data_IF_315787592843
#
_entry.id   IF_315787592843
#
_cell.length_a   1.000
_cell.length_b   1.000
_cell.length_c   1.000
_cell.angle_alpha   90.00
_cell.angle_beta   90.00
_cell.angle_gamma   90.00
#
_symmetry.space_group_name_H-M   'P 1'
#
loop_
_entity.id
_entity.type
_entity.pdbx_description
1 polymer ?
#
# COMPACT_ATOMS: atom_id res chain seq x y z
N UNK A 1 -24.86 -40.41 73.18
CA UNK A 1 -25.01 -39.39 73.86
C UNK A 1 -24.16 -37.98 72.20
N UNK A 2 -26.01 -38.22 72.05
CA UNK A 2 -26.47 -36.85 71.72
C UNK A 2 -25.93 -36.34 70.21
N UNK A 3 -26.16 -36.38 69.25
CA UNK A 3 -27.29 -35.58 67.98
C UNK A 3 -27.70 -34.21 68.52
N UNK A 4 -27.38 -33.63 67.98
CA UNK A 4 -28.22 -32.19 67.52
C UNK A 4 -28.26 -31.45 66.25
N UNK A 5 -29.65 -31.37 65.69
CA UNK A 5 -30.07 -31.26 64.37
C UNK A 5 -29.86 -29.26 64.67
N UNK A 6 -29.76 -28.53 63.29
CA UNK A 6 -30.59 -27.19 62.67
C UNK A 6 -30.55 -27.44 61.74
N UNK A 7 -31.36 -27.35 61.08
CA UNK A 7 -32.02 -26.41 59.67
C UNK A 7 -32.35 -25.37 59.98
N UNK A 8 -31.80 -24.50 58.90
CA UNK A 8 -32.76 -23.44 58.44
C UNK A 8 -32.67 -22.87 57.03
N UNK A 9 -33.21 -23.05 56.30
CA UNK A 9 -33.77 -22.36 54.79
C UNK A 9 -33.82 -21.25 55.01
N UNK A 10 -33.33 -20.30 54.04
CA UNK A 10 -33.97 -19.03 53.76
C UNK A 10 -33.54 -18.48 52.14
N UNK A 11 -34.75 -18.32 51.43
CA UNK A 11 -34.93 -18.21 50.25
C UNK A 11 -34.78 -16.17 49.79
N UNK A 12 -34.81 -15.96 48.51
CA UNK A 12 -34.87 -14.68 48.04
C UNK A 12 -34.32 -13.60 48.04
N UNK A 13 -33.21 -12.84 47.15
CA UNK A 13 -34.33 -11.82 46.44
C UNK A 13 -32.77 -11.58 45.03
N UNK A 14 -33.74 -11.66 43.83
CA UNK A 14 -33.09 -11.47 42.63
C UNK A 14 -32.02 -10.79 42.73
N UNK A 15 -31.15 -10.28 41.87
CA UNK A 15 -30.45 -9.30 40.98
C UNK A 15 -30.02 -9.88 39.81
N UNK A 16 -31.50 -9.39 38.82
CA UNK A 16 -31.68 -8.81 37.32
C UNK A 16 -30.37 -8.50 37.42
N UNK A 17 -28.98 -8.26 36.83
CA UNK A 17 -28.23 -7.88 35.68
C UNK A 17 -28.38 -7.79 34.49
N UNK A 18 -29.09 -7.03 34.00
CA UNK A 18 -29.82 -7.05 32.08
C UNK A 18 -28.24 -6.28 31.82
N UNK A 19 -27.99 -6.71 30.55
CA UNK A 19 -26.84 -6.28 29.87
C UNK A 19 -26.94 -5.37 29.86
N UNK A 20 -25.60 -4.94 30.63
CA UNK A 20 -24.66 -3.25 30.32
C UNK A 20 -24.48 -3.15 29.06
N UNK A 21 -25.30 -2.92 28.03
CA UNK A 21 -25.17 -2.13 26.67
C UNK A 21 -24.69 -1.18 26.56
N UNK A 22 -22.74 -1.79 26.59
CA UNK A 22 -22.09 -0.95 26.42
C UNK A 22 -21.58 -0.17 24.99
N UNK A 23 -22.55 0.53 24.94
CA UNK A 23 -22.57 1.52 23.83
C UNK A 23 -20.62 1.66 23.37
N UNK A 24 -20.07 1.38 22.84
CA UNK A 24 -18.72 1.15 22.68
C UNK A 24 -19.12 2.64 21.69
N UNK A 25 -18.81 4.12 22.32
CA UNK A 25 -18.51 5.07 20.93
C UNK A 25 -17.16 4.94 21.09
N UNK A 26 -17.09 3.91 20.14
CA UNK A 26 -15.64 4.31 18.92
C UNK A 26 -15.46 5.67 18.06
N UNK A 27 -15.10 6.48 19.14
CA UNK A 27 -14.46 8.01 18.71
C UNK A 27 -13.58 7.06 17.89
N UNK A 28 -13.17 7.47 16.63
CA UNK A 28 -12.56 7.38 15.02
C UNK A 28 -11.20 7.71 15.84
N UNK A 29 -10.64 6.40 15.60
CA UNK A 29 -9.44 6.18 15.73
C UNK A 29 -8.29 7.63 15.59
N UNK A 30 -7.71 8.46 16.58
CA UNK A 30 -6.54 9.79 16.00
C UNK A 30 -5.80 9.25 14.91
N UNK A 31 -6.61 9.68 13.59
CA UNK A 31 -5.16 9.42 12.53
C UNK A 31 -4.41 10.47 12.37
N UNK A 32 -2.97 10.18 12.47
CA UNK A 32 -1.98 11.05 11.90
C UNK A 32 -2.28 12.09 10.57
N UNK A 33 -2.32 13.38 10.60
CA UNK A 33 -2.21 13.84 9.68
C UNK A 33 -1.08 13.97 9.01
N UNK A 34 -1.28 14.02 7.27
CA UNK A 34 -0.45 14.38 6.19
C UNK A 34 -0.73 15.62 5.48
N UNK A 35 0.10 16.58 5.53
CA UNK A 35 -0.17 17.62 4.37
C UNK A 35 0.80 17.37 3.67
N UNK A 36 0.75 18.55 2.28
CA UNK A 36 1.05 18.40 1.22
C UNK A 36 2.51 18.75 1.02
N UNK A 37 3.29 19.50 2.36
CA UNK A 37 4.80 19.32 2.04
C UNK A 37 4.98 17.39 2.62
N UNK A 38 4.69 16.86 3.55
CA UNK A 38 4.70 15.52 3.49
C UNK A 38 4.95 14.75 2.90
N UNK A 39 3.86 14.68 2.19
CA UNK A 39 3.74 14.03 0.86
C UNK A 39 4.57 14.25 -0.03
N UNK A 40 4.80 15.78 -0.29
CA UNK A 40 6.17 15.46 -1.70
C UNK A 40 7.79 14.85 -0.68
N UNK A 41 7.89 15.13 0.66
CA UNK A 41 8.64 14.79 1.45
C UNK A 41 9.02 13.38 0.93
N UNK A 42 7.60 12.68 0.80
CA UNK A 42 7.71 11.03 0.50
C UNK A 42 8.38 10.36 -0.64
N UNK A 43 8.44 10.97 -1.85
CA UNK A 43 8.35 11.18 -2.99
C UNK A 43 9.83 10.55 -3.64
N UNK A 44 10.31 9.39 -3.80
CA UNK A 44 11.62 8.83 -3.99
C UNK A 44 12.50 9.67 -4.70
N UNK A 45 12.01 10.93 -5.73
CA UNK A 45 12.54 12.07 -6.13
C UNK A 45 13.23 13.05 -5.06
N UNK A 46 13.13 13.05 -3.97
CA UNK A 46 13.57 13.53 -3.04
C UNK A 46 14.83 12.93 -1.87
N UNK A 47 14.44 11.24 -2.42
CA UNK A 47 15.29 10.97 -1.64
C UNK A 47 16.68 10.59 -1.83
N UNK A 48 17.66 11.31 -1.02
CA UNK A 48 19.25 11.08 -1.15
C UNK A 48 20.10 10.17 -0.83
N UNK A 49 19.09 8.56 0.01
CA UNK A 49 19.79 7.73 0.30
C UNK A 49 20.08 6.83 -0.34
N UNK A 50 19.93 6.77 -1.81
CA UNK A 50 21.25 6.79 -3.28
C UNK A 50 21.88 7.18 -3.16
N UNK A 51 22.66 7.79 -3.24
CA UNK A 51 23.63 8.92 -3.28
C UNK A 51 24.87 8.10 -2.59
N UNK A 52 24.70 7.43 -1.26
CA UNK A 52 24.92 6.76 -0.54
C UNK A 52 25.66 5.76 -0.71
N UNK A 53 25.05 4.52 -1.58
CA UNK A 53 25.88 3.30 -2.10
C UNK A 53 24.78 2.47 -1.24
N UNK A 54 23.86 2.82 -0.49
CA UNK A 54 22.99 1.47 0.68
C UNK A 54 21.54 1.98 -0.09
N UNK A 55 21.70 1.05 -1.13
CA UNK A 55 20.65 0.88 -2.15
C UNK A 55 19.89 -0.54 -0.96
N UNK A 56 19.20 0.30 0.16
CA UNK A 56 18.63 -0.72 0.79
C UNK A 56 17.30 -0.78 0.39
N UNK A 57 17.00 -1.92 -0.44
CA UNK A 57 15.66 -1.93 -1.48
C UNK A 57 14.55 -1.92 -0.80
N UNK A 58 13.64 -0.61 -0.52
CA UNK A 58 12.74 0.37 -0.33
C UNK A 58 12.22 -0.64 0.81
N UNK A 59 12.53 -0.72 2.28
CA UNK A 59 11.57 -1.32 3.30
C UNK A 59 10.51 -0.41 3.36
N UNK A 60 9.75 -0.21 2.58
CA UNK A 60 8.53 0.76 3.04
C UNK A 60 7.81 0.34 1.24
N UNK A 61 6.40 0.58 1.64
CA UNK A 61 5.45 0.25 0.02
C UNK A 61 4.34 1.25 0.62
N UNK A 62 3.59 2.09 -0.04
CA UNK A 62 2.81 2.98 -0.37
C UNK A 62 1.06 3.21 -0.93
N UNK A 63 0.03 3.23 -0.38
CA UNK A 63 -0.98 3.27 -1.46
C UNK A 63 -1.90 4.30 -0.99
N UNK A 64 -2.53 4.92 -1.91
CA UNK A 64 -3.65 5.79 -1.68
C UNK A 64 -5.00 5.08 -1.18
N UNK A 65 -5.78 5.26 -0.70
CA UNK A 65 -7.32 5.05 -0.65
C UNK A 65 -8.39 6.03 0.02
N UNK A 66 -9.32 6.19 -1.14
CA UNK A 66 -10.72 7.08 -0.54
C UNK A 66 -11.23 6.15 0.21
N UNK A 67 -11.09 5.30 0.58
CA UNK A 67 -12.34 4.55 1.66
C UNK A 67 -12.38 5.37 2.79
N UNK A 68 -13.33 5.20 3.71
CA UNK A 68 -12.67 5.50 5.23
C UNK A 68 -12.02 4.75 6.14
N UNK A 69 -11.65 5.43 7.01
CA UNK A 69 -10.57 5.11 7.62
C UNK A 69 -10.94 3.32 8.31
N UNK A 70 -12.11 3.74 9.21
CA UNK A 70 -12.83 2.24 9.72
C UNK A 70 -12.56 0.92 8.26
N UNK A 71 -13.29 1.29 7.07
CA UNK A 71 -12.79 0.68 6.26
C UNK A 71 -11.85 -0.05 5.86
N UNK A 72 -10.13 0.79 5.81
CA UNK A 72 -8.96 0.23 5.70
C UNK A 72 -8.75 -0.54 7.28
N UNK A 73 -9.08 0.05 8.14
CA UNK A 73 -8.50 -0.93 9.29
C UNK A 73 -9.37 -2.09 9.43
N UNK A 74 -10.75 -2.31 8.78
CA UNK A 74 -11.23 -3.80 8.89
C UNK A 74 -10.71 -4.11 7.90
N UNK A 75 -10.24 -3.90 6.79
CA UNK A 75 -9.66 -4.56 5.84
C UNK A 75 -8.20 -5.21 5.97
N UNK A 76 -7.47 -4.22 6.79
CA UNK A 76 -6.41 -4.94 7.12
C UNK A 76 -6.26 -5.87 8.24
N UNK A 77 -7.09 -5.78 9.00
CA UNK A 77 -7.29 -6.76 10.43
C UNK A 77 -7.80 -8.22 9.45
N UNK A 78 -8.49 -8.23 8.37
CA UNK A 78 -9.51 -9.31 8.11
C UNK A 78 -7.54 -9.85 6.81
N UNK A 79 -7.03 -9.24 6.38
CA UNK A 79 -5.71 -9.96 5.40
C UNK A 79 -5.12 -9.96 6.18
N UNK A 80 -4.38 -9.58 7.96
CA UNK A 80 -3.99 -10.13 8.78
C UNK A 80 -4.13 -11.60 9.38
N UNK A 81 -5.52 -11.91 9.11
CA UNK A 81 -6.11 -13.09 9.77
C UNK A 81 -5.56 -13.98 8.40
N UNK A 82 -6.48 -13.21 7.15
CA UNK A 82 -5.94 -14.44 5.82
C UNK A 82 -4.68 -15.18 6.05
N UNK A 83 -4.03 -13.84 6.30
CA UNK A 83 -2.07 -14.09 5.36
C UNK A 83 -1.54 -15.11 7.23
N UNK A 84 -2.22 -15.16 8.18
CA UNK A 84 -2.13 -15.90 9.50
C UNK A 84 -0.63 -15.36 10.28
N UNK A 85 -0.73 -13.78 9.92
CA UNK A 85 -0.11 -12.50 10.59
C UNK A 85 -0.35 -12.15 12.32
N UNK A 86 0.73 -12.20 13.08
CA UNK A 86 0.13 -11.39 14.46
C UNK A 86 -0.48 -10.03 14.43
N UNK A 87 -1.56 -9.84 14.71
CA UNK A 87 -1.84 -8.20 15.00
C UNK A 87 -0.99 -7.75 16.31
N UNK A 88 -0.36 -7.27 16.17
CA UNK A 88 0.50 -6.56 17.60
C UNK A 88 -0.43 -4.88 18.21
N UNK A 89 0.40 -4.10 18.84
CA UNK A 89 -0.02 -2.75 19.24
C UNK A 89 -0.92 -1.99 17.76
N UNK A 90 -2.10 -2.07 17.85
CA UNK A 90 -2.97 -0.76 17.41
C UNK A 90 -3.18 0.44 18.05
N UNK A 91 -2.44 1.43 17.54
CA UNK A 91 -2.87 2.45 18.40
C UNK A 91 -2.67 3.94 16.75
N UNK A 92 -3.70 4.75 17.55
CA UNK A 92 -3.92 5.66 16.47
C UNK A 92 -3.30 5.67 15.08
N UNK A 93 -4.03 4.58 14.33
CA UNK A 93 -3.47 4.14 13.05
C UNK A 93 -2.86 3.47 12.52
N UNK A 94 -1.32 3.09 13.43
CA UNK A 94 -0.44 2.11 13.73
C UNK A 94 -0.68 0.59 13.99
N UNK A 95 -0.78 -0.30 12.81
CA UNK A 95 -0.57 -1.60 13.23
C UNK A 95 0.55 -2.37 13.13
N UNK A 96 0.69 -3.38 13.94
CA UNK A 96 2.09 -4.07 14.08
C UNK A 96 2.25 -5.30 13.55
N UNK A 97 2.21 -5.59 12.34
CA UNK A 97 1.88 -6.89 11.76
C UNK A 97 3.21 -8.10 12.05
N UNK A 98 2.75 -9.44 11.97
CA UNK A 98 4.21 -10.41 12.40
C UNK A 98 4.13 -11.46 12.12
N UNK A 99 5.07 -12.09 11.22
CA UNK A 99 4.93 -13.12 10.96
C UNK A 99 4.92 -14.31 12.01
N UNK A 100 4.30 -15.54 11.49
CA UNK A 100 4.93 -16.60 12.73
C UNK A 100 6.21 -17.52 12.48
N UNK A 101 6.52 -17.45 11.41
CA UNK A 101 7.73 -17.66 11.08
C UNK A 101 8.90 -17.33 10.86
N UNK A 102 10.10 -18.05 11.54
CA UNK A 102 11.68 -17.19 11.69
C UNK A 102 12.12 -17.44 10.13
N UNK A 103 12.56 -16.23 9.07
CA UNK A 103 13.06 -16.29 8.26
C UNK A 103 15.05 -16.29 8.60
N UNK A 104 15.16 -15.85 7.22
CA UNK A 104 16.70 -16.27 7.77
C UNK A 104 17.56 -14.64 8.67
N UNK A 105 16.59 -13.62 8.60
CA UNK A 105 17.08 -12.84 9.71
C UNK A 105 15.99 -12.75 10.81
N UNK A 106 15.12 -13.59 11.19
CA UNK A 106 14.77 -13.84 12.08
C UNK A 106 13.07 -13.66 11.49
N UNK A 107 12.11 -13.82 12.61
CA UNK A 107 10.47 -13.23 11.82
C UNK A 107 10.83 -12.17 11.26
N UNK A 108 9.67 -11.64 10.37
CA UNK A 108 9.27 -10.87 9.67
C UNK A 108 8.23 -10.06 10.10
N UNK A 109 8.84 -8.56 10.54
CA UNK A 109 7.61 -7.75 10.87
C UNK A 109 7.56 -6.82 10.42
N UNK A 110 6.25 -6.12 10.15
CA UNK A 110 5.85 -5.20 9.20
C UNK A 110 5.20 -3.92 10.13
N UNK A 111 5.06 -2.89 9.95
CA UNK A 111 4.12 -1.73 10.11
C UNK A 111 3.12 -1.53 9.31
N UNK A 112 2.07 -1.36 9.23
CA UNK A 112 1.06 -0.65 8.81
C UNK A 112 0.47 0.69 9.12
N UNK A 113 0.82 1.97 8.34
CA UNK A 113 -0.04 2.82 9.14
C UNK A 113 -0.69 3.67 8.20
N UNK A 114 -1.99 4.27 9.12
CA UNK A 114 -3.10 4.84 8.14
C UNK A 114 -2.75 6.24 8.72
N UNK A 115 -2.40 7.13 7.44
CA UNK A 115 -2.20 9.00 7.89
C UNK A 115 -3.66 9.57 7.07
N UNK A 116 -4.26 10.48 7.34
CA UNK A 116 -5.46 11.17 7.18
C UNK A 116 -4.63 12.34 6.21
N UNK A 117 -4.96 12.61 5.06
CA UNK A 117 -4.71 13.50 3.77
C UNK A 117 -5.45 14.92 4.10
N UNK A 118 -6.83 13.81 3.77
CA UNK A 118 -8.28 14.87 3.49
C UNK A 118 -9.03 14.03 4.49
N UNK A 119 -10.38 14.06 4.78
CA UNK A 119 -12.02 13.16 5.06
C UNK A 119 -11.57 12.38 4.57
N UNK A 120 -11.67 12.40 3.39
CA UNK A 120 -12.24 11.26 1.56
C UNK A 120 -10.70 10.88 1.70
N UNK A 121 -9.68 10.82 2.08
CA UNK A 121 -8.65 10.72 1.57
C UNK A 121 -7.17 9.71 2.35
N UNK A 122 -7.04 8.68 2.42
CA UNK A 122 -6.08 8.66 3.48
C UNK A 122 -4.65 7.80 2.89
N UNK A 123 -3.10 8.14 2.98
CA UNK A 123 -2.48 7.30 2.66
C UNK A 123 -2.00 6.59 3.71
N UNK A 124 -2.08 5.11 3.22
CA UNK A 124 -0.90 3.58 4.05
C UNK A 124 0.07 3.48 3.62
N UNK A 125 0.95 3.54 4.16
CA UNK A 125 1.97 3.01 4.43
C UNK A 125 2.51 1.66 5.41
N UNK A 126 3.38 0.84 4.31
CA UNK A 126 3.41 -0.71 5.32
C UNK A 126 5.10 -0.93 4.76
N UNK A 127 5.37 -0.84 5.93
CA UNK A 127 7.14 -0.65 6.17
C UNK A 127 7.51 -1.75 7.10
N UNK A 128 8.33 -2.48 6.82
CA UNK A 128 9.28 -3.71 7.23
C UNK A 128 9.88 -3.11 8.42
N UNK A 129 9.84 -3.84 9.70
CA UNK A 129 10.33 -3.57 11.11
C UNK A 129 11.42 -4.41 11.53
N UNK A 130 11.19 -5.53 10.95
CA UNK A 130 11.97 -6.52 11.20
C UNK A 130 12.30 -7.61 9.55
N UNK A 131 12.84 -8.66 9.82
CA UNK A 131 13.33 -10.20 8.69
C UNK A 131 13.86 -9.32 7.48
N UNK A 132 13.53 -10.63 7.09
CA UNK A 132 14.15 -10.63 5.74
C UNK A 132 14.02 -9.25 4.52
N UNK A 133 14.63 -9.14 3.76
CA UNK A 133 13.84 -8.23 2.79
C UNK A 133 13.20 -8.96 1.41
N UNK A 134 13.49 -10.10 1.04
CA UNK A 134 13.17 -10.84 -0.55
C UNK A 134 11.97 -11.27 0.60
N UNK A 135 11.67 -11.57 1.80
CA UNK A 135 10.55 -12.24 2.09
C UNK A 135 9.30 -11.54 2.27
N UNK A 136 9.92 -9.63 2.48
CA UNK A 136 8.87 -8.51 2.65
C UNK A 136 8.32 -8.31 1.19
N UNK A 137 9.38 -8.40 0.21
CA UNK A 137 8.71 -7.50 -1.05
C UNK A 137 8.02 -9.35 -1.61
N UNK A 138 8.33 -10.16 -1.31
CA UNK A 138 7.07 -11.45 -1.72
C UNK A 138 5.94 -11.50 -1.42
N UNK A 139 5.78 -11.09 -0.06
CA UNK A 139 4.70 -10.71 0.84
C UNK A 139 3.92 -9.68 0.49
N UNK A 140 4.48 -8.31 0.00
CA UNK A 140 3.75 -7.26 -0.65
C UNK A 140 3.54 -7.58 -1.85
N UNK A 141 3.86 -8.18 -2.94
CA UNK A 141 4.03 -8.28 -4.48
C UNK A 141 2.79 -9.64 -5.01
N UNK A 142 2.53 -10.84 -3.62
CA UNK A 142 2.48 -11.87 -3.76
C UNK A 142 1.15 -11.80 -3.19
N UNK A 143 1.09 -11.28 -2.06
CA UNK A 143 0.04 -11.47 -0.92
C UNK A 143 -0.88 -10.64 -0.35
N UNK A 144 -0.29 -9.53 -0.20
CA UNK A 144 -1.07 -7.84 0.45
C UNK A 144 -1.21 -7.25 -0.82
N UNK A 145 -0.21 -7.02 -1.69
CA UNK A 145 -1.01 -6.26 -2.78
C UNK A 145 -2.75 -6.85 -3.36
N UNK A 146 -2.67 -7.96 -3.81
CA UNK A 146 -3.84 -8.69 -4.11
C UNK A 146 -5.23 -8.79 -3.26
N UNK A 147 -4.37 -8.54 -2.07
CA UNK A 147 -5.63 -8.97 -0.99
C UNK A 147 -6.36 -6.94 -0.57
N UNK A 148 -5.30 -6.35 -1.26
CA UNK A 148 -6.17 -4.80 -0.51
C UNK A 148 -6.40 -4.00 -1.97
N UNK A 149 -6.42 -4.71 -3.03
CA UNK A 149 -6.65 -3.99 -4.83
C UNK A 149 -8.35 -3.40 -4.80
N UNK A 150 -9.25 -3.99 -3.60
CA UNK A 150 -10.45 -3.18 -3.45
C UNK A 150 -10.61 -2.21 -2.76
N UNK A 151 -9.63 -1.69 -1.92
CA UNK A 151 -9.47 -0.59 -1.03
C UNK A 151 -8.12 0.49 -1.55
N UNK A 152 -7.24 -0.09 -2.58
CA UNK A 152 -6.62 0.57 -3.08
C UNK A 152 -6.96 1.36 -4.08
N UNK A 153 -6.14 2.31 -4.02
CA UNK A 153 -6.47 3.89 -5.29
C UNK A 153 -5.14 3.22 -6.63
N UNK A 154 -4.15 3.92 -5.94
CA UNK A 154 -3.22 3.67 -6.78
C UNK A 154 -1.76 2.92 -5.63
N UNK A 155 -0.61 2.35 -5.95
CA UNK A 155 0.42 2.07 -5.62
C UNK A 155 1.26 3.25 -5.75
N UNK A 156 2.08 4.07 -4.74
CA UNK A 156 3.55 4.44 -4.93
C UNK A 156 4.43 3.58 -5.27
N UNK A 157 5.41 4.19 -7.14
CA UNK A 157 6.57 3.71 -7.16
C UNK A 157 5.91 2.29 -8.52
N UNK A 158 4.56 2.32 -8.70
CA UNK A 158 3.81 1.51 -9.94
C UNK A 158 4.55 2.13 -11.02
N UNK A 159 4.79 2.04 -11.88
CA UNK A 159 5.22 2.42 -13.30
C UNK A 159 4.45 1.82 -14.30
N UNK A 160 3.42 2.88 -14.58
CA UNK A 160 2.48 2.83 -15.42
C UNK A 160 2.95 1.88 -16.86
N UNK A 161 2.35 1.01 -17.05
CA UNK A 161 2.65 -0.21 -18.36
C UNK A 161 2.12 0.73 -19.05
N UNK A 162 2.58 1.96 -19.98
CA UNK A 162 1.74 2.32 -21.33
C UNK A 162 1.44 1.34 -22.24
N UNK A 163 0.13 1.01 -22.20
CA UNK A 163 -0.48 0.06 -23.56
C UNK A 163 0.02 1.19 -24.61
N UNK A 164 1.05 0.48 -24.82
CA UNK A 164 1.30 1.92 -26.36
C UNK A 164 0.29 1.12 -27.29
N UNK A 165 -0.49 2.08 -27.98
CA UNK A 165 -1.64 2.10 -28.25
C UNK A 165 -1.07 2.01 -29.72
N UNK A 166 -1.72 1.00 -30.92
CA UNK A 166 -1.25 0.84 -31.86
C UNK A 166 -1.36 2.17 -33.34
N UNK A 167 -0.22 2.93 -33.12
CA UNK A 167 -0.62 4.04 -34.42
C UNK A 167 -1.23 3.37 -36.17
N UNK A 168 -2.64 3.80 -36.08
CA UNK A 168 -3.29 2.89 -36.73
C UNK A 168 -3.57 4.37 -37.65
N UNK A 169 -2.50 4.76 -39.20
CA UNK A 169 -2.57 5.26 -40.75
C UNK A 169 -2.86 6.75 -40.36
N UNK A 170 -1.53 6.68 -40.82
CA UNK A 170 -1.37 7.77 -41.71
C UNK A 170 -0.75 7.29 -43.50
N UNK A 171 -1.69 7.05 -44.10
CA UNK A 171 -1.49 6.92 -45.78
C UNK A 171 -2.89 7.18 -45.88
N UNK A 172 -2.77 7.76 -47.14
CA UNK A 172 -3.69 8.72 -47.88
C UNK A 172 -4.01 9.95 -47.82
N UNK A 173 -3.23 10.99 -48.68
CA UNK A 173 -3.03 12.25 -49.44
C UNK A 173 -2.44 11.68 -50.78
N UNK A 174 -2.88 11.11 -51.91
CA UNK A 174 -1.99 10.78 -53.12
C UNK A 174 -2.68 11.97 -53.99
N UNK A 175 -1.48 12.53 -55.03
CA UNK A 175 -1.73 12.72 -56.47
C UNK A 175 -1.01 13.78 -56.62
N UNK A 176 0.20 13.86 -57.35
CA UNK A 176 0.80 13.72 -58.93
C UNK A 176 1.83 13.65 -58.98
N UNK A 177 2.28 12.76 -59.73
CA UNK A 177 3.55 12.76 -60.79
C UNK A 177 2.92 13.57 -62.16
N UNK A 178 4.26 13.81 -62.47
CA UNK A 178 4.85 13.53 -64.56
C UNK A 178 5.88 13.08 -64.36
N UNK A 179 6.54 11.78 -64.29
CA UNK A 179 7.09 11.35 -65.58
C UNK A 179 8.44 12.06 -66.55
N UNK A 180 8.92 11.18 -66.32
CA UNK A 180 10.34 11.25 -67.68
C UNK A 180 11.15 12.59 -67.04
N UNK A 181 12.41 12.18 -67.32
CA UNK A 181 13.32 10.72 -68.04
C UNK A 181 14.73 10.71 -67.61
N UNK A 182 14.86 9.04 -67.52
CA UNK A 182 16.27 8.73 -67.50
C UNK A 182 17.71 9.60 -68.25
N UNK A 183 19.18 9.83 -67.44
CA UNK A 183 19.90 9.34 -68.38
C UNK A 183 21.31 10.15 -67.73
N UNK A 184 21.91 9.79 -67.06
CA UNK A 184 23.58 9.67 -66.89
C UNK A 184 24.23 11.36 -66.79
N UNK A 185 25.73 10.89 -65.95
CA UNK A 185 26.55 11.76 -65.97
C UNK A 185 27.15 12.81 -66.67
N UNK A 186 27.78 13.69 -65.79
CA UNK A 186 29.27 14.57 -66.07
C UNK A 186 29.55 15.21 -64.52
N UNK A 187 30.82 14.57 -64.31
CA UNK A 187 32.10 15.13 -63.49
C UNK A 187 32.30 16.30 -64.71
N UNK A 188 32.53 17.36 -63.45
CA UNK A 188 33.56 18.96 -64.15
C UNK A 188 33.48 19.97 -63.26
N UNK A 189 34.69 19.52 -62.56
CA UNK A 189 36.06 20.88 -62.43
C UNK A 189 35.34 21.94 -61.64
N UNK A 190 35.82 21.66 -60.06
CA UNK A 190 36.35 23.12 -59.47
C UNK A 190 37.66 23.36 -59.72
N UNK A 191 37.67 24.45 -60.55
CA UNK A 191 39.07 25.63 -60.76
C UNK A 191 38.79 26.98 -61.04
N UNK A 192 38.89 27.78 -59.91
CA UNK A 192 39.55 28.97 -60.14
C UNK A 192 39.63 30.68 -61.14
N UNK A 193 40.11 31.16 -60.06
CA UNK A 193 40.28 33.14 -60.48
C UNK A 193 39.17 33.62 -61.03
N UNK A 194 39.24 34.96 -61.00
CA UNK A 194 39.98 36.13 -60.31
C UNK A 194 39.34 36.61 -58.63
#
# INVERSE_FOLDING_TARGET
MEKQVREANSVEAGGDSGPSKNGENHEPPQLANLNAFDIIGLSAGFDLAGLFGDVYSKQETRFASRKPASVIISKLEEVSKSLKLKIGKQDAGLFKLEGSNEGRKGALSIDAEIFQVTQTFHLVEVKKCNGDTMEYQKLVEEDLRPALADIVLVWQGEKEKHEELPRVLQDEQEEQEPSSSSIETSTSNMTQFA
#
